data_IF_433256835621
#
_entry.id   IF_433256835621
#
_cell.length_a   1.000
_cell.length_b   1.000
_cell.length_c   1.000
_cell.angle_alpha   90.00
_cell.angle_beta   90.00
_cell.angle_gamma   90.00
#
_symmetry.space_group_name_H-M   'P 1'
#
loop_
_entity.id
_entity.type
_entity.pdbx_description
1 polymer ?
#
# COMPACT_ATOMS: atom_id res chain seq x y z
N UNK A 1 -15.92 -8.24 9.22
CA UNK A 1 -14.73 -8.99 8.26
C UNK A 1 -14.36 -10.46 9.11
N UNK A 2 -14.60 -10.48 10.19
CA UNK A 2 -14.11 -11.89 10.66
C UNK A 2 -14.61 -13.34 10.14
N UNK A 3 -15.90 -12.76 9.33
CA UNK A 3 -16.69 -13.70 8.53
C UNK A 3 -15.94 -14.14 7.07
N UNK A 4 -15.15 -13.16 6.48
CA UNK A 4 -14.34 -13.61 5.34
C UNK A 4 -12.93 -14.47 5.61
N UNK A 5 -12.45 -13.83 6.75
CA UNK A 5 -11.13 -14.74 7.06
C UNK A 5 -11.26 -16.31 7.38
N UNK A 6 -12.78 -16.62 7.86
CA UNK A 6 -12.90 -17.79 8.34
C UNK A 6 -13.55 -18.63 6.82
N UNK A 7 -14.15 -18.49 5.79
CA UNK A 7 -14.56 -18.45 4.53
C UNK A 7 -13.82 -19.26 3.44
N UNK A 8 -12.70 -18.02 2.98
CA UNK A 8 -11.76 -17.56 2.12
C UNK A 8 -10.74 -18.23 3.04
N UNK A 9 -9.93 -17.85 3.78
CA UNK A 9 -8.72 -17.57 4.24
C UNK A 9 -8.00 -16.78 4.11
N UNK A 10 -6.93 -16.26 5.27
CA UNK A 10 -6.36 -14.86 5.55
C UNK A 10 -5.64 -14.20 4.39
N UNK A 11 -5.22 -15.50 3.32
CA UNK A 11 -4.47 -15.30 2.29
C UNK A 11 -5.22 -15.15 1.22
N UNK A 12 -6.71 -14.96 0.96
CA UNK A 12 -7.36 -15.08 -0.61
C UNK A 12 -7.82 -13.14 -0.71
N UNK A 13 -7.65 -13.18 -2.17
CA UNK A 13 -7.01 -12.26 -2.81
C UNK A 13 -8.61 -10.80 -2.36
N UNK A 14 -9.90 -11.64 -2.04
CA UNK A 14 -11.01 -10.67 -1.55
C UNK A 14 -10.87 -10.41 0.28
N UNK A 15 -9.95 -11.52 0.70
CA UNK A 15 -9.83 -11.32 2.25
C UNK A 15 -9.13 -10.19 2.07
N UNK A 16 -7.92 -9.92 1.54
CA UNK A 16 -6.77 -9.06 0.99
C UNK A 16 -6.93 -7.91 0.76
N UNK A 17 -7.57 -7.72 -0.05
CA UNK A 17 -8.75 -6.61 -0.24
C UNK A 17 -9.78 -5.64 0.64
N UNK A 18 -9.93 -6.40 1.27
CA UNK A 18 -10.92 -6.22 2.48
C UNK A 18 -10.27 -5.65 3.81
N UNK A 19 -8.97 -6.14 4.00
CA UNK A 19 -7.90 -6.15 4.98
C UNK A 19 -7.42 -4.67 4.65
N UNK A 20 -7.07 -4.44 3.21
CA UNK A 20 -6.49 -3.13 2.75
C UNK A 20 -7.85 -1.97 2.82
N UNK A 21 -8.59 -2.26 2.46
CA UNK A 21 -10.02 -1.38 2.73
C UNK A 21 -10.48 -1.02 4.15
N UNK A 22 -10.61 -2.12 5.65
CA UNK A 22 -10.76 -1.90 6.48
C UNK A 22 -9.48 -0.80 7.29
N UNK A 23 -7.69 -1.15 6.68
CA UNK A 23 -6.82 -0.27 7.12
C UNK A 23 -6.97 1.54 6.55
N UNK A 24 -6.98 1.68 5.27
CA UNK A 24 -8.38 2.65 5.01
C UNK A 24 -8.79 3.12 5.66
N UNK A 25 -9.98 2.77 5.98
CA UNK A 25 -11.05 2.66 7.11
C UNK A 25 -10.78 3.85 8.99
N UNK A 26 -9.82 3.07 8.86
CA UNK A 26 -8.54 3.16 10.60
C UNK A 26 -7.99 4.52 10.40
N UNK A 27 -7.27 4.62 9.04
CA UNK A 27 -6.52 5.76 8.55
C UNK A 27 -7.13 6.86 8.85
N UNK A 28 -8.37 6.89 8.20
CA UNK A 28 -9.37 8.21 8.05
C UNK A 28 -9.71 8.55 9.33
N UNK A 29 -9.80 7.60 10.26
CA UNK A 29 -10.43 7.81 11.87
C UNK A 29 -9.23 8.03 12.62
N UNK A 30 -7.84 8.15 11.65
CA UNK A 30 -6.67 8.41 13.15
C UNK A 30 -6.27 7.59 13.80
N UNK A 31 -6.40 6.06 13.27
CA UNK A 31 -6.00 5.15 13.78
C UNK A 31 -5.05 4.48 13.16
N UNK A 32 -3.75 5.10 12.98
CA UNK A 32 -2.89 5.06 12.07
C UNK A 32 -1.97 3.84 12.50
N UNK A 33 -1.43 3.43 13.90
CA UNK A 33 -1.28 2.15 14.27
C UNK A 33 -1.69 0.54 13.74
N UNK A 34 -3.44 0.80 14.21
CA UNK A 34 -4.10 -0.39 13.28
C UNK A 34 -4.10 -0.27 11.85
N UNK A 35 -3.77 0.69 10.94
CA UNK A 35 -4.07 0.83 9.81
C UNK A 35 -2.78 0.33 9.28
N UNK A 36 -1.49 0.43 9.99
CA UNK A 36 0.08 0.19 9.57
C UNK A 36 0.00 -1.40 9.59
N UNK A 37 -0.86 -1.72 10.63
CA UNK A 37 -0.88 -3.02 11.16
C UNK A 37 -1.07 -3.89 9.89
N UNK A 38 -2.38 -3.88 9.41
CA UNK A 38 -3.15 -4.42 8.61
C UNK A 38 -2.54 -4.03 7.39
N UNK A 39 -1.90 -3.22 6.88
CA UNK A 39 -1.49 -2.78 5.46
C UNK A 39 -0.06 -3.41 5.43
N UNK A 40 0.78 -3.89 6.71
CA UNK A 40 1.99 -4.56 6.54
C UNK A 40 1.73 -5.94 6.49
N UNK A 41 0.54 -6.67 7.17
CA UNK A 41 0.04 -7.90 7.02
C UNK A 41 -0.37 -8.19 5.12
N UNK A 42 -0.74 -7.46 4.97
CA UNK A 42 -1.50 -7.49 3.46
C UNK A 42 -0.46 -7.25 2.62
N UNK A 43 0.70 -6.14 2.28
CA UNK A 43 1.48 -6.18 1.71
C UNK A 43 2.79 -7.67 1.56
N UNK A 44 3.06 -7.99 3.22
CA UNK A 44 3.65 -8.98 3.18
C UNK A 44 3.47 -10.53 2.39
N UNK A 45 1.84 -10.14 2.56
CA UNK A 45 1.56 -11.14 2.08
C UNK A 45 0.88 -11.24 0.79
N UNK A 46 0.90 -10.54 -0.10
CA UNK A 46 0.89 -9.83 -1.39
C UNK A 46 2.47 -10.23 -2.00
N UNK A 47 3.03 -9.91 -1.16
CA UNK A 47 4.30 -9.65 -1.42
C UNK A 47 5.23 -11.29 -1.84
N UNK A 48 5.00 -12.34 -0.83
CA UNK A 48 5.11 -13.82 -0.71
C UNK A 48 4.19 -14.38 -1.95
N UNK A 49 2.93 -14.20 -2.14
CA UNK A 49 2.00 -14.72 -2.81
C UNK A 49 2.50 -14.50 -4.37
N UNK A 50 2.86 -12.93 -4.73
CA UNK A 50 2.49 -12.61 -6.13
C UNK A 50 4.23 -11.82 -6.32
N UNK A 51 4.57 -11.63 -5.44
CA UNK A 51 6.07 -11.13 -5.86
C UNK A 51 5.89 -9.83 -5.26
N UNK A 52 7.26 -9.15 -5.22
CA UNK A 52 7.38 -7.54 -4.68
C UNK A 52 6.86 -6.83 -5.80
N UNK A 53 7.14 -6.81 -7.39
CA UNK A 53 6.96 -6.16 -8.53
C UNK A 53 5.54 -6.37 -8.65
N UNK A 54 4.65 -7.01 -8.45
CA UNK A 54 2.85 -7.42 -8.70
C UNK A 54 2.04 -5.98 -8.36
N UNK A 55 1.12 -5.50 -9.26
CA UNK A 55 0.28 -4.48 -9.21
C UNK A 55 -0.19 -4.47 -7.64
N UNK A 56 -0.82 -5.02 -7.16
CA UNK A 56 -1.36 -5.49 -6.20
C UNK A 56 -0.80 -5.49 -4.54
N UNK A 57 0.88 -6.04 -5.21
CA UNK A 57 1.54 -5.56 -3.68
C UNK A 57 2.09 -4.15 -3.61
N UNK A 58 2.38 -3.50 -5.06
CA UNK A 58 2.52 -2.36 -5.09
C UNK A 58 1.72 -1.07 -4.52
N UNK A 59 0.30 -1.88 -4.50
CA UNK A 59 -0.36 -0.84 -4.23
C UNK A 59 -0.78 -1.15 -2.75
N UNK A 60 -0.30 -2.41 -2.36
CA UNK A 60 -0.48 -2.36 -0.86
C UNK A 60 1.26 -1.44 0.29
N UNK A 61 2.13 -1.38 -0.51
CA UNK A 61 3.30 -0.41 -0.33
C UNK A 61 2.93 1.15 -0.71
N UNK A 62 2.32 1.42 -1.53
CA UNK A 62 1.81 2.69 -1.36
C UNK A 62 0.62 3.10 -0.88
N UNK A 63 0.02 2.29 -0.16
CA UNK A 63 -0.93 2.74 1.05
C UNK A 63 -0.49 2.60 2.31
N UNK A 64 0.71 2.20 2.45
CA UNK A 64 1.53 1.65 3.37
C UNK A 64 2.61 3.17 3.99
N UNK A 65 2.62 3.80 2.93
CA UNK A 65 3.45 5.19 2.26
C UNK A 65 2.57 5.88 2.71
N UNK A 66 0.97 5.90 2.02
CA UNK A 66 0.16 7.19 2.71
C UNK A 66 0.01 7.04 3.95
N UNK A 67 -0.29 5.91 5.16
CA UNK A 67 -0.19 5.97 6.55
C UNK A 67 1.07 6.43 7.27
N UNK A 68 2.22 5.94 6.54
CA UNK A 68 3.44 6.90 6.91
C UNK A 68 3.23 8.53 7.08
N UNK A 69 3.01 8.75 5.85
CA UNK A 69 2.52 10.43 5.79
C UNK A 69 1.90 11.13 6.66
N UNK A 70 0.63 10.52 7.20
CA UNK A 70 -0.43 10.88 7.87
C UNK A 70 0.30 10.42 9.68
N UNK A 71 1.37 9.91 9.76
CA UNK A 71 1.81 9.62 11.02
C UNK A 71 3.06 10.86 11.19
N UNK A 72 3.33 11.44 10.77
CA UNK A 72 4.95 12.26 9.59
C UNK A 72 5.64 12.05 9.43
N UNK A 73 5.73 10.81 9.53
CA UNK A 73 6.98 9.92 8.94
C UNK A 73 7.78 9.59 7.58
N UNK A 74 7.83 11.11 7.11
CA UNK A 74 8.26 11.40 5.99
C UNK A 74 9.18 10.82 5.13
N UNK A 75 10.52 10.45 5.94
CA UNK A 75 11.33 9.71 5.57
C UNK A 75 11.12 8.11 5.15
N UNK A 76 10.34 8.12 5.65
CA UNK A 76 9.73 6.36 5.47
C UNK A 76 8.14 6.28 4.24
N UNK A 77 8.36 7.22 4.19
CA UNK A 77 6.72 7.48 3.54
C UNK A 77 8.17 7.30 2.31
N UNK A 78 8.76 8.28 1.78
CA UNK A 78 9.34 8.44 0.70
C UNK A 78 10.15 7.28 0.10
N UNK A 79 10.44 6.62 0.69
CA UNK A 79 11.65 5.40 0.64
C UNK A 79 10.39 4.17 -0.04
N UNK A 80 9.65 3.91 0.62
CA UNK A 80 8.17 3.43 -0.37
C UNK A 80 7.70 3.59 -1.78
N UNK A 81 7.84 5.22 -1.29
CA UNK A 81 6.85 6.01 -2.76
C UNK A 81 7.97 5.39 -4.16
N UNK A 82 9.50 5.98 -3.54
CA UNK A 82 10.36 5.46 -4.56
C UNK A 82 10.38 4.42 -4.92
N UNK A 83 10.78 3.68 -4.34
CA UNK A 83 10.52 1.76 -4.78
C UNK A 83 9.09 1.46 -5.64
N UNK A 84 8.00 1.81 -5.40
CA UNK A 84 6.95 1.88 -6.11
C UNK A 84 7.20 2.64 -7.67
N UNK A 85 7.55 3.84 -7.55
CA UNK A 85 7.79 4.47 -9.22
C UNK A 85 8.99 4.01 -9.71
N UNK A 86 10.09 3.62 -9.36
CA UNK A 86 11.16 2.72 -9.84
C UNK A 86 10.55 1.56 -10.89
N UNK A 87 9.98 0.81 -9.63
CA UNK A 87 9.13 -0.54 -10.48
C UNK A 87 7.94 -0.12 -11.60
N UNK A 88 7.56 0.43 -11.21
CA UNK A 88 6.07 0.73 -12.17
C UNK A 88 6.84 1.48 -13.71
N UNK A 89 7.88 2.35 -13.39
CA UNK A 89 8.68 3.22 -14.50
C UNK A 89 9.35 1.91 -15.28
N UNK A 90 9.90 0.76 -14.61
CA UNK A 90 10.72 -0.51 -15.43
C UNK A 90 9.26 -1.16 -16.02
N UNK A 91 8.65 -1.33 -15.53
CA UNK A 91 7.54 -2.39 -16.16
C UNK A 91 6.11 -1.75 -17.21
N UNK A 92 6.14 -0.58 -16.88
CA UNK A 92 5.42 -0.19 -17.31
C UNK A 92 5.49 1.04 -18.64
N UNK A 93 6.72 1.67 -17.82
CA UNK A 93 7.17 2.66 -18.30
C UNK A 93 6.95 4.41 -18.16
N UNK A 94 7.59 5.63 -18.57
CA UNK A 94 7.22 6.97 -17.08
C UNK A 94 5.61 7.27 -17.38
N UNK A 95 5.06 7.18 -18.30
CA UNK A 95 4.19 7.61 -19.41
C UNK A 95 2.80 7.45 -18.89
N UNK A 96 3.44 5.84 -17.95
CA UNK A 96 1.95 4.97 -17.84
C UNK A 96 1.72 5.71 -16.13
N UNK A 97 -0.31 5.51 -16.38
CA UNK A 97 -0.97 6.18 -15.41
C UNK A 97 -0.95 5.92 -13.98
N UNK A 98 -0.17 4.35 -13.36
CA UNK A 98 0.08 4.24 -12.15
C UNK A 98 1.41 4.67 -11.73
N UNK A 99 2.77 4.74 -12.58
CA UNK A 99 3.48 5.69 -12.58
C UNK A 99 3.42 7.27 -12.18
N UNK A 100 2.65 7.67 -13.13
CA UNK A 100 2.11 8.98 -12.78
C UNK A 100 1.47 9.26 -11.59
N UNK A 101 0.60 8.48 -11.04
CA UNK A 101 -0.02 8.16 -9.67
C UNK A 101 0.89 7.90 -8.79
N UNK A 102 1.77 7.34 -8.38
CA UNK A 102 2.93 7.06 -8.17
C UNK A 102 3.75 8.34 -7.86
N UNK A 103 4.37 8.93 -8.57
CA UNK A 103 4.77 10.26 -8.58
C UNK A 103 3.51 11.51 -8.13
N UNK A 104 3.38 10.97 -8.16
CA UNK A 104 2.01 12.76 -7.55
C UNK A 104 1.62 12.42 -6.21
N UNK A 105 1.54 10.75 -5.85
CA UNK A 105 1.56 10.54 -4.37
C UNK A 105 3.00 11.13 -3.58
N UNK A 106 4.34 10.48 -4.17
CA UNK A 106 5.44 11.26 -3.84
C UNK A 106 5.29 12.86 -3.80
N UNK A 107 5.17 13.38 -4.81
CA UNK A 107 5.15 15.23 -4.50
C UNK A 107 4.41 15.12 -3.49
N UNK A 108 2.90 14.76 -3.02
CA UNK A 108 2.61 14.90 -1.36
C UNK A 108 3.58 14.93 -0.47
N UNK A 109 4.69 14.18 -0.76
CA UNK A 109 5.22 14.26 0.94
C UNK A 109 6.26 14.92 0.52
N UNK A 110 6.51 16.02 -0.46
CA UNK A 110 7.57 17.11 0.04
C UNK A 110 6.79 18.29 0.13
N UNK A 111 5.46 18.61 -0.40
CA UNK A 111 4.83 19.72 -0.29
C UNK A 111 4.30 19.83 1.22
N UNK A 112 5.09 18.86 2.05
CA UNK A 112 4.54 19.61 4.01
C UNK A 112 6.09 19.88 5.27
#
# INVERSE_FOLDING_TARGET
METFKTKLGVDHPDTLTSMANLASTYRNQGRWDDAKELEVQVMETRKTKLGVDHPDTLTSIANLASTYKEQGRWDAAEELDVQVIETFKTKLGVDHLDTLTSMANLALTYQN
#
